data_IF_162269963925
#
_entry.id   IF_162269963925
#
_cell.length_a   1.000
_cell.length_b   1.000
_cell.length_c   1.000
_cell.angle_alpha   90.00
_cell.angle_beta   90.00
_cell.angle_gamma   90.00
#
_symmetry.space_group_name_H-M   'P 1'
#
loop_
_entity.id
_entity.type
_entity.pdbx_description
1 polymer ?
#
# COMPACT_ATOMS: atom_id res chain seq x y z
N UNK A 1 31.29 41.77 9.66
CA UNK A 1 31.96 41.26 9.19
C UNK A 1 32.00 39.47 8.85
N UNK A 2 31.38 38.93 7.85
CA UNK A 2 30.10 37.50 7.15
C UNK A 2 32.06 36.93 7.77
N UNK A 3 31.91 35.64 8.21
CA UNK A 3 32.81 35.18 8.57
C UNK A 3 32.58 34.09 7.60
N UNK A 4 33.49 33.41 6.88
CA UNK A 4 33.31 32.46 5.40
C UNK A 4 32.81 31.02 6.35
N UNK A 5 33.37 30.79 7.35
CA UNK A 5 32.61 29.88 8.55
C UNK A 5 31.38 29.83 8.79
N UNK A 6 30.92 30.72 8.79
CA UNK A 6 28.68 30.81 8.96
C UNK A 6 28.01 30.76 7.55
N UNK A 7 28.81 31.29 6.77
CA UNK A 7 27.86 30.99 5.43
C UNK A 7 28.50 28.90 5.38
N UNK A 8 29.47 28.61 5.15
CA UNK A 8 29.68 26.96 4.84
C UNK A 8 29.04 26.39 5.88
N UNK A 9 28.88 26.53 7.45
CA UNK A 9 27.59 25.82 8.45
C UNK A 9 26.38 25.71 7.75
N UNK A 10 26.06 27.23 7.65
CA UNK A 10 24.39 27.01 7.00
C UNK A 10 24.20 26.55 5.41
N UNK A 11 25.15 26.58 4.48
CA UNK A 11 25.18 25.39 3.12
C UNK A 11 25.32 23.69 3.95
N UNK A 12 25.54 23.43 5.02
CA UNK A 12 25.50 22.20 5.55
C UNK A 12 24.35 21.69 6.22
N UNK A 13 24.10 22.76 6.90
CA UNK A 13 22.42 22.46 7.59
C UNK A 13 21.50 22.57 6.06
N UNK A 14 21.46 23.00 5.43
CA UNK A 14 20.47 22.87 4.15
C UNK A 14 20.53 21.71 3.44
N UNK A 15 22.01 20.92 3.29
CA UNK A 15 22.43 20.27 2.85
C UNK A 15 21.92 18.56 3.40
N UNK A 16 21.78 18.71 5.09
CA UNK A 16 21.46 17.80 5.65
C UNK A 16 19.66 18.03 5.82
N UNK A 17 19.19 18.86 6.18
CA UNK A 17 17.58 19.22 5.81
C UNK A 17 17.42 18.40 4.51
N UNK A 18 17.74 18.57 3.80
CA UNK A 18 17.48 18.17 2.06
C UNK A 18 17.65 16.62 2.09
N UNK A 19 18.75 15.77 2.91
CA UNK A 19 18.70 14.87 3.09
C UNK A 19 17.92 14.10 3.61
N UNK A 20 17.80 14.69 5.27
CA UNK A 20 16.97 14.28 5.70
C UNK A 20 15.47 13.97 5.26
N UNK A 21 14.84 14.82 4.67
CA UNK A 21 13.95 14.91 4.26
C UNK A 21 13.63 13.53 3.38
N UNK A 22 14.53 13.74 2.20
CA UNK A 22 14.79 12.45 1.43
C UNK A 22 14.73 11.27 1.93
N UNK A 23 15.45 10.72 2.88
CA UNK A 23 15.68 10.28 3.85
C UNK A 23 14.10 9.42 4.51
N UNK A 24 13.65 10.41 5.36
CA UNK A 24 12.39 9.94 5.84
C UNK A 24 11.42 9.65 4.72
N UNK A 25 11.22 10.12 3.47
CA UNK A 25 10.25 10.01 2.13
C UNK A 25 10.28 8.45 1.56
N UNK A 26 11.76 8.04 1.54
CA UNK A 26 12.28 6.65 1.48
C UNK A 26 11.81 5.63 2.66
N UNK A 27 12.29 6.04 3.88
CA UNK A 27 11.05 4.92 4.56
C UNK A 27 9.92 5.07 4.83
N UNK A 28 8.84 6.48 4.73
CA UNK A 28 7.31 6.39 4.63
C UNK A 28 6.99 4.93 3.29
N UNK A 29 7.92 4.80 2.17
CA UNK A 29 7.37 4.03 1.20
C UNK A 29 7.95 3.06 1.16
N UNK A 30 8.80 3.03 2.01
CA UNK A 30 9.43 1.15 2.28
C UNK A 30 8.40 0.48 3.33
N UNK A 31 8.42 1.00 4.21
CA UNK A 31 7.28 0.61 5.26
C UNK A 31 5.54 0.51 4.70
N UNK A 32 5.25 1.32 3.77
CA UNK A 32 3.75 1.34 3.08
C UNK A 32 3.85 0.08 2.51
N UNK A 33 5.09 -0.53 1.55
CA UNK A 33 5.06 -2.06 0.83
C UNK A 33 5.36 -2.74 1.48
N UNK A 34 5.98 -2.72 2.70
CA UNK A 34 6.17 -4.07 3.56
C UNK A 34 4.79 -4.44 3.99
N UNK A 35 4.12 -3.60 4.58
CA UNK A 35 3.08 -3.86 5.67
C UNK A 35 1.72 -4.21 4.46
N UNK A 36 1.54 -3.83 2.78
CA UNK A 36 0.86 -4.38 1.71
C UNK A 36 1.24 -5.43 1.50
N UNK A 37 2.77 -5.71 1.53
CA UNK A 37 3.19 -7.23 1.18
C UNK A 37 2.91 -8.33 2.78
N UNK A 38 2.39 -7.97 3.73
CA UNK A 38 2.43 -8.93 4.75
C UNK A 38 0.56 -9.11 4.86
N UNK A 39 -0.48 -7.55 4.58
CA UNK A 39 -1.40 -7.56 4.34
C UNK A 39 -1.66 -8.86 3.11
N UNK A 40 -1.11 -8.87 1.99
CA UNK A 40 -1.63 -9.81 0.82
C UNK A 40 -1.03 -11.03 1.04
N UNK A 41 -0.26 -11.56 2.07
CA UNK A 41 0.61 -13.17 2.64
C UNK A 41 -0.55 -13.44 3.44
N UNK A 42 -1.38 -12.39 3.90
CA UNK A 42 -2.42 -13.04 5.27
C UNK A 42 -3.62 -14.34 4.85
N UNK A 43 -3.48 -15.44 5.07
CA UNK A 43 -4.66 -16.02 4.40
C UNK A 43 -6.09 -15.54 4.66
N UNK A 44 -6.70 -14.62 5.33
CA UNK A 44 -7.72 -13.96 5.37
C UNK A 44 -7.44 -13.41 4.29
N UNK A 45 -7.15 -12.68 4.23
CA UNK A 45 -6.60 -11.69 3.24
C UNK A 45 -7.27 -12.49 1.68
N UNK A 46 -6.30 -13.44 1.41
CA UNK A 46 -6.49 -14.29 0.35
C UNK A 46 -8.21 -14.71 -0.19
N UNK A 47 -8.52 -15.24 1.11
CA UNK A 47 -10.12 -15.50 1.07
C UNK A 47 -11.06 -14.34 0.70
N UNK A 48 -10.72 -13.23 1.39
CA UNK A 48 -11.32 -11.97 0.70
C UNK A 48 -11.26 -11.49 -0.78
N UNK A 49 -9.88 -11.31 -1.08
CA UNK A 49 -9.52 -11.04 -2.56
C UNK A 49 -10.63 -12.77 -3.26
N UNK A 50 -10.30 -13.84 -2.98
CA UNK A 50 -11.21 -14.56 -4.19
C UNK A 50 -12.88 -14.51 -3.96
N UNK A 51 -13.45 -13.89 -2.71
CA UNK A 51 -14.65 -13.35 -2.85
C UNK A 51 -15.26 -12.65 -3.57
N UNK A 52 -14.01 -11.73 -3.96
CA UNK A 52 -14.32 -10.25 -4.86
C UNK A 52 -14.29 -9.14 -4.19
N UNK A 53 -13.26 -9.24 -2.97
CA UNK A 53 -12.88 -7.66 -2.56
C UNK A 53 -11.52 -7.30 -2.98
N UNK A 54 -12.01 -5.99 -2.97
CA UNK A 54 -10.71 -5.61 -3.37
C UNK A 54 -10.07 -4.36 -2.46
N UNK A 55 -9.19 -3.99 -2.40
CA UNK A 55 -8.64 -2.92 -1.74
C UNK A 55 -8.88 -1.35 -1.74
N UNK A 56 -9.76 -0.70 -1.34
CA UNK A 56 -10.55 0.79 -2.38
C UNK A 56 -9.55 1.67 -1.51
N UNK A 57 -8.88 1.94 -0.01
CA UNK A 57 -8.07 2.69 0.23
C UNK A 57 -7.12 1.99 1.27
N UNK A 58 -5.97 2.63 1.53
CA UNK A 58 -5.05 2.31 2.70
C UNK A 58 -4.51 3.39 3.14
N UNK A 59 -5.06 3.45 4.32
CA UNK A 59 -4.67 4.86 5.32
C UNK A 59 -3.77 4.30 6.24
N UNK A 60 -2.48 5.49 6.19
CA UNK A 60 -2.07 5.35 7.03
C UNK A 60 -2.41 5.94 8.43
N UNK A 61 -1.77 5.58 9.81
CA UNK A 61 -2.75 5.32 11.10
C UNK A 61 -1.30 6.11 11.46
N UNK A 62 -0.45 6.34 11.02
CA UNK A 62 0.79 6.45 11.93
C UNK A 62 1.30 5.21 12.84
N UNK A 63 2.37 5.05 13.32
CA UNK A 63 3.21 4.20 14.46
C UNK A 63 3.26 3.11 13.47
N UNK A 64 3.94 2.98 12.64
CA UNK A 64 3.72 1.79 11.58
C UNK A 64 2.37 0.68 11.35
N UNK A 65 1.30 1.71 11.64
CA UNK A 65 0.01 1.22 11.55
C UNK A 65 -0.33 1.51 10.07
N UNK A 66 -1.23 0.72 9.30
CA UNK A 66 -1.94 0.69 7.90
C UNK A 66 -3.04 -0.27 8.06
N UNK A 67 -4.45 0.83 7.64
CA UNK A 67 -5.66 0.40 7.95
C UNK A 67 -6.11 0.42 6.57
N UNK A 68 -6.53 -1.24 5.60
CA UNK A 68 -6.86 -1.77 4.74
C UNK A 68 -8.18 -2.12 4.25
N UNK A 69 -8.79 -0.56 3.94
CA UNK A 69 -10.31 -1.09 3.38
C UNK A 69 -10.49 -1.85 2.52
N UNK A 70 -11.45 -2.69 2.57
CA UNK A 70 -11.65 -3.65 1.32
C UNK A 70 -12.90 -3.32 0.96
N UNK A 71 -13.24 -3.29 -0.39
CA UNK A 71 -14.80 -3.18 -0.84
C UNK A 71 -15.07 -3.89 -1.65
N UNK A 72 -16.35 -5.04 -1.61
CA UNK A 72 -16.85 -5.89 -2.41
C UNK A 72 -16.77 -5.26 -3.59
N UNK A 73 -15.83 -5.89 -4.98
CA UNK A 73 -16.65 -5.67 -6.51
C UNK A 73 -17.72 -6.73 -6.95
N UNK A 74 -18.91 -6.43 -7.29
CA UNK A 74 -20.06 -6.60 -7.47
C UNK A 74 -20.37 -7.73 -9.00
N UNK A 75 -19.11 -7.29 -9.58
CA UNK A 75 -18.63 -8.00 -10.76
C UNK A 75 -17.43 -9.30 -10.61
N UNK A 76 -16.74 -9.48 -9.38
CA UNK A 76 -16.15 -9.84 -8.95
C UNK A 76 -16.74 -11.16 -7.91
N UNK A 77 -17.77 -11.13 -7.24
CA UNK A 77 -18.45 -11.63 -6.37
C UNK A 77 -18.85 -12.95 -6.84
N UNK A 78 -18.43 -14.08 -6.58
CA UNK A 78 -18.58 -15.67 -7.06
C UNK A 78 -20.02 -16.49 -6.71
N UNK A 79 -20.21 -15.07 -5.69
CA UNK A 79 -21.99 -15.53 -5.46
C UNK A 79 -22.63 -14.67 -6.13
N UNK A 80 -22.59 -13.87 -7.25
CA UNK A 80 -23.84 -13.25 -8.18
C UNK A 80 -24.04 -14.08 -9.22
N UNK A 81 -25.62 -14.23 -9.56
CA UNK A 81 -25.77 -14.74 -10.07
C UNK A 81 -25.39 -14.78 -11.63
N UNK A 82 -24.80 -13.33 -12.56
CA UNK A 82 -24.11 -13.58 -13.55
C UNK A 82 -22.68 -14.08 -13.59
N UNK A 83 -21.71 -14.48 -12.32
CA UNK A 83 -20.62 -15.36 -12.98
C UNK A 83 -21.13 -16.39 -12.23
N UNK A 84 -21.81 -16.96 -11.52
CA UNK A 84 -22.05 -17.84 -11.39
C UNK A 84 -22.21 -19.26 -12.73
N UNK A 85 -23.03 -18.41 -14.01
CA UNK A 85 -23.31 -19.13 -15.10
C UNK A 85 -21.75 -19.52 -15.87
N UNK A 86 -20.76 -18.54 -15.57
CA UNK A 86 -19.44 -18.93 -16.18
C UNK A 86 -18.83 -19.72 -15.58
N UNK A 87 -18.45 -20.42 -14.69
CA UNK A 87 -17.85 -21.46 -13.63
C UNK A 87 -18.69 -22.50 -14.07
N UNK A 88 -20.12 -22.52 -14.22
CA UNK A 88 -20.37 -23.88 -14.81
C UNK A 88 -20.40 -24.08 -16.03
N UNK A 89 -19.96 -23.42 -17.20
CA UNK A 89 -19.60 -23.47 -18.68
C UNK A 89 -18.35 -23.97 -18.44
N UNK A 90 -17.36 -23.43 -17.84
CA UNK A 90 -15.86 -24.46 -18.05
C UNK A 90 -15.84 -25.31 -17.15
N UNK A 91 -16.81 -25.54 -16.31
CA UNK A 91 -16.68 -27.27 -15.50
C UNK A 91 -17.46 -28.15 -16.62
N UNK A 92 -18.13 -27.92 -17.92
CA UNK A 92 -18.93 -28.28 -18.48
C UNK A 92 -18.21 -29.10 -20.04
N UNK A 93 -17.28 -28.21 -20.09
CA UNK A 93 -16.30 -28.59 -21.59
C UNK A 93 -14.75 -29.29 -21.51
N UNK A 94 -14.83 -29.91 -19.95
CA UNK A 94 -13.83 -30.92 -19.55
C UNK A 94 -13.91 -31.78 -19.80
#
# INVERSE_FOLDING_TARGET
>A
MFYPVDAISGFLIVLFSIFYWRYTKKQEKLGFKIAKAQFLNLPQTKLYLKKGYEISKITDLGNDEYEFNLTLNPDKDPSNPKNKKIHQEIKKSI
#
